data_IF_456446060661
#
_entry.id   IF_456446060661
#
_cell.length_a   1.000
_cell.length_b   1.000
_cell.length_c   1.000
_cell.angle_alpha   90.00
_cell.angle_beta   90.00
_cell.angle_gamma   90.00
#
_symmetry.space_group_name_H-M   'P 1'
#
loop_
_entity.id
_entity.type
_entity.pdbx_description
1 polymer ?
#
# COMPACT_ATOMS: atom_id res chain seq x y z
N UNK A 1 4.23 9.56 -13.49
CA UNK A 1 3.47 10.39 -13.32
C UNK A 1 2.54 10.92 -14.33
N UNK A 2 2.85 10.68 -16.03
CA UNK A 2 2.32 11.53 -16.84
C UNK A 2 0.85 11.17 -17.15
N UNK A 3 0.47 9.80 -16.90
CA UNK A 3 -0.98 8.80 -16.80
C UNK A 3 -1.80 9.86 -16.04
N UNK A 4 -1.45 10.37 -14.67
CA UNK A 4 -2.49 10.75 -13.84
C UNK A 4 -2.50 12.37 -14.06
N UNK A 5 -1.34 12.80 -14.47
CA UNK A 5 -1.19 14.80 -14.73
C UNK A 5 -2.46 14.46 -15.77
N UNK A 6 -2.54 13.82 -16.72
CA UNK A 6 -4.08 14.24 -17.72
C UNK A 6 -5.19 13.70 -17.08
N UNK A 7 -5.16 12.72 -16.54
CA UNK A 7 -6.61 11.96 -15.78
C UNK A 7 -7.06 13.17 -15.19
N UNK A 8 -6.60 13.58 -14.26
CA UNK A 8 -6.54 14.94 -13.05
C UNK A 8 -7.15 16.06 -14.21
N UNK A 9 -6.33 16.33 -15.02
CA UNK A 9 -7.03 17.71 -16.23
C UNK A 9 -8.47 17.00 -16.91
N UNK A 10 -8.45 15.64 -16.91
CA UNK A 10 -10.09 15.46 -18.24
C UNK A 10 -10.91 14.62 -17.09
N UNK A 11 -10.82 14.29 -16.16
CA UNK A 11 -11.56 13.32 -15.28
C UNK A 11 -12.99 14.61 -14.58
N UNK A 12 -13.97 14.16 -15.51
CA UNK A 12 -15.10 14.70 -14.74
C UNK A 12 -15.54 14.79 -13.28
N UNK A 13 -15.01 15.60 -12.31
CA UNK A 13 -15.02 15.57 -10.90
C UNK A 13 -16.94 15.60 -10.65
N UNK A 14 -17.57 15.85 -11.42
CA UNK A 14 -19.14 16.49 -10.80
C UNK A 14 -19.63 15.00 -10.58
N UNK A 15 -18.85 13.91 -10.96
CA UNK A 15 -19.62 12.70 -10.89
C UNK A 15 -19.33 11.86 -9.16
N UNK A 16 -18.55 12.34 -8.84
CA UNK A 16 -17.93 12.25 -7.27
C UNK A 16 -18.87 13.17 -6.41
N UNK A 17 -19.72 14.70 -7.14
CA UNK A 17 -20.09 15.48 -6.32
C UNK A 17 -21.92 14.53 -6.01
N UNK A 18 -21.72 14.38 -7.39
CA UNK A 18 -22.99 13.26 -7.50
C UNK A 18 -23.38 11.88 -6.51
N UNK A 19 -22.12 11.32 -6.24
CA UNK A 19 -22.15 10.40 -5.65
C UNK A 19 -22.30 11.06 -4.19
N UNK A 20 -21.42 11.89 -3.56
CA UNK A 20 -21.53 12.68 -2.73
C UNK A 20 -22.99 12.72 -2.36
N UNK A 21 -24.11 13.71 -3.02
CA UNK A 21 -25.02 14.30 -2.60
C UNK A 21 -26.27 12.79 -2.74
N UNK A 22 -26.04 11.75 -3.22
CA UNK A 22 -26.58 10.07 -3.30
C UNK A 22 -26.16 9.84 -1.90
N UNK A 23 -24.80 9.62 -0.99
CA UNK A 23 -24.86 9.53 -0.18
C UNK A 23 -25.55 10.34 0.74
N UNK A 24 -25.30 11.28 0.69
CA UNK A 24 -26.05 12.51 2.17
C UNK A 24 -27.43 12.04 1.56
N UNK A 25 -28.36 12.01 0.73
CA UNK A 25 -29.32 11.72 0.47
C UNK A 25 -30.03 10.34 1.35
N UNK A 26 -29.51 9.51 1.02
CA UNK A 26 -29.18 8.23 1.42
C UNK A 26 -29.19 7.94 2.76
N UNK A 27 -28.32 8.55 3.64
CA UNK A 27 -28.19 8.71 5.06
C UNK A 27 -29.82 9.54 5.79
N UNK A 28 -29.75 10.85 4.82
CA UNK A 28 -30.88 11.65 5.52
C UNK A 28 -32.53 10.58 5.40
N UNK A 29 -32.41 9.86 4.50
CA UNK A 29 -33.61 8.86 4.34
C UNK A 29 -33.49 8.00 5.15
N UNK A 30 -32.70 7.35 5.84
CA UNK A 30 -32.11 6.30 6.82
C UNK A 30 -31.99 6.42 8.21
N UNK A 31 -31.66 8.09 8.39
CA UNK A 31 -31.10 8.69 9.96
C UNK A 31 -32.28 7.87 10.87
N UNK A 32 -33.44 8.04 10.61
CA UNK A 32 -34.80 7.92 11.43
C UNK A 32 -34.75 6.21 11.68
N UNK A 33 -34.31 5.75 10.86
CA UNK A 33 -34.93 4.21 10.49
C UNK A 33 -34.64 3.47 11.84
N UNK A 34 -33.18 3.21 12.42
CA UNK A 34 -32.72 2.55 13.32
C UNK A 34 -34.12 2.89 14.79
N UNK A 35 -34.03 4.40 14.45
CA UNK A 35 -35.04 4.49 15.92
C UNK A 35 -36.49 4.08 15.76
N UNK A 36 -36.58 4.65 14.46
CA UNK A 36 -38.55 3.55 14.33
C UNK A 36 -38.42 2.65 14.41
N UNK A 37 -37.19 1.52 13.95
CA UNK A 37 -37.37 0.26 14.01
C UNK A 37 -37.20 -0.47 15.44
N UNK A 38 -36.62 0.57 16.39
CA UNK A 38 -36.67 0.67 18.12
C UNK A 38 -37.48 0.85 18.40
N UNK A 39 -38.09 1.84 18.23
CA UNK A 39 -39.38 2.55 18.68
C UNK A 39 -41.24 1.71 18.78
N UNK A 40 -40.82 1.69 17.11
CA UNK A 40 -42.39 0.97 16.78
C UNK A 40 -42.46 -0.23 16.53
N UNK A 41 -41.60 -1.13 16.35
CA UNK A 41 -41.27 -2.67 16.04
C UNK A 41 -40.54 -2.80 17.18
N UNK A 42 -39.57 -2.97 17.61
CA UNK A 42 -38.88 -3.85 18.40
C UNK A 42 -39.52 -3.72 20.30
N UNK A 43 -39.60 -2.46 20.46
CA UNK A 43 -40.00 -2.44 21.72
C UNK A 43 -41.31 -3.16 22.17
N UNK A 44 -42.52 -2.81 21.21
CA UNK A 44 -43.84 -3.44 21.24
C UNK A 44 -43.80 -4.98 21.29
N UNK A 45 -42.64 -5.19 20.57
CA UNK A 45 -42.88 -7.16 20.78
C UNK A 45 -42.23 -7.35 21.46
N UNK A 46 -41.38 -6.35 22.35
CA UNK A 46 -40.36 -7.18 23.55
C UNK A 46 -41.52 -6.62 25.06
N UNK A 47 -41.92 -5.46 24.88
CA UNK A 47 -42.45 -5.15 25.95
C UNK A 47 -43.92 -5.53 26.49
N UNK A 48 -44.69 -5.91 26.01
CA UNK A 48 -46.13 -6.58 25.83
C UNK A 48 -46.11 -8.33 26.13
N UNK A 49 -44.97 -8.86 26.63
CA UNK A 49 -45.00 -9.97 26.56
C UNK A 49 -45.63 -11.34 25.31
N UNK A 50 -45.45 -11.05 24.04
CA UNK A 50 -46.18 -11.31 22.82
C UNK A 50 -45.53 -12.26 22.44
N UNK A 51 -44.26 -12.59 23.06
CA UNK A 51 -42.90 -13.51 22.21
C UNK A 51 -42.29 -14.20 22.79
N UNK A 52 -43.00 -15.05 24.12
CA UNK A 52 -42.05 -15.88 25.16
C UNK A 52 -41.45 -17.77 24.79
N UNK A 53 -41.68 -17.55 23.23
CA UNK A 53 -41.49 -19.20 22.88
C UNK A 53 -39.90 -19.81 23.17
N UNK A 54 -39.46 -21.26 22.61
CA UNK A 54 -38.23 -21.69 22.86
C UNK A 54 -37.43 -21.09 21.71
N UNK A 55 -38.30 -20.29 20.82
CA UNK A 55 -37.53 -19.76 19.48
C UNK A 55 -37.42 -18.22 19.51
N UNK A 56 -37.91 -17.68 20.51
CA UNK A 56 -37.96 -16.51 20.77
C UNK A 56 -36.36 -15.64 21.00
N UNK A 57 -35.67 -16.26 21.65
CA UNK A 57 -34.18 -15.93 22.24
C UNK A 57 -33.29 -15.99 20.66
N UNK A 58 -33.50 -16.67 19.50
CA UNK A 58 -33.29 -16.87 18.73
C UNK A 58 -33.47 -16.07 17.87
N UNK A 59 -34.74 -15.59 17.62
CA UNK A 59 -34.97 -14.61 16.75
C UNK A 59 -34.66 -13.20 17.28
N UNK A 60 -34.92 -13.02 18.61
CA UNK A 60 -34.27 -11.55 19.07
C UNK A 60 -32.96 -11.57 18.56
N UNK A 61 -31.94 -12.31 18.62
CA UNK A 61 -30.19 -11.95 18.20
C UNK A 61 -30.35 -11.89 17.06
N UNK A 62 -31.17 -12.60 15.93
CA UNK A 62 -31.19 -11.92 14.55
C UNK A 62 -31.69 -10.38 14.47
N UNK A 63 -33.01 -10.42 15.27
CA UNK A 63 -33.76 -8.90 15.17
C UNK A 63 -32.90 -7.41 15.63
N UNK A 64 -31.81 -8.23 16.91
CA UNK A 64 -31.06 -6.88 17.07
C UNK A 64 -30.21 -7.21 16.22
N UNK A 65 -29.71 -8.27 15.30
CA UNK A 65 -28.53 -7.77 14.71
C UNK A 65 -29.06 -6.43 13.11
N UNK A 66 -30.09 -7.35 12.84
CA UNK A 66 -30.74 -6.54 11.66
C UNK A 66 -31.11 -5.03 12.67
N UNK A 67 -30.90 -4.77 13.42
CA UNK A 67 -31.47 -3.14 14.10
C UNK A 67 -29.81 -1.93 14.17
N UNK A 68 -28.96 -3.12 14.67
CA UNK A 68 -27.85 -2.99 14.55
C UNK A 68 -27.00 -2.40 13.30
N UNK A 69 -27.70 -3.48 12.21
CA UNK A 69 -26.68 -3.56 11.04
C UNK A 69 -27.53 -2.11 9.94
N UNK A 70 -28.67 -1.84 10.39
CA UNK A 70 -29.71 -0.65 9.56
C UNK A 70 -28.48 0.58 10.74
N UNK A 71 -28.27 0.71 11.80
CA UNK A 71 -27.80 1.46 12.70
C UNK A 71 -26.06 1.90 11.85
N UNK A 72 -25.38 0.75 11.52
CA UNK A 72 -24.54 0.53 10.80
C UNK A 72 -24.15 1.54 9.08
N UNK A 73 -25.51 0.72 8.58
CA UNK A 73 -25.80 1.69 7.22
C UNK A 73 -25.61 3.04 7.27
N UNK A 74 -26.01 3.57 8.51
CA UNK A 74 -26.49 4.67 8.49
C UNK A 74 -25.35 5.74 8.97
N UNK A 75 -24.60 5.21 9.56
CA UNK A 75 -23.59 5.66 10.24
C UNK A 75 -21.97 5.74 9.06
N UNK A 76 -22.49 4.55 8.16
CA UNK A 76 -21.62 4.06 6.84
C UNK A 76 -21.89 5.33 6.10
N UNK A 77 -23.10 5.55 5.37
CA UNK A 77 -23.70 6.29 4.83
C UNK A 77 -23.27 8.02 4.89
N UNK A 78 -23.39 8.32 5.88
CA UNK A 78 -22.71 9.32 6.83
C UNK A 78 -21.18 9.79 6.66
N UNK A 79 -20.76 8.64 7.16
CA UNK A 79 -19.06 8.51 6.85
C UNK A 79 -18.86 9.06 5.24
N UNK A 80 -19.20 8.40 4.35
CA UNK A 80 -18.72 8.29 2.79
C UNK A 80 -19.42 9.84 2.49
N UNK A 81 -20.16 10.15 2.54
CA UNK A 81 -20.74 11.74 2.62
C UNK A 81 -19.34 12.91 2.81
N UNK A 82 -19.08 12.67 3.60
CA UNK A 82 -18.20 13.50 4.14
C UNK A 82 -16.72 13.54 3.10
N UNK A 83 -16.26 11.57 3.71
CA UNK A 83 -15.07 11.52 3.17
C UNK A 83 -15.28 11.98 1.38
N UNK A 84 -15.99 12.05 0.67
CA UNK A 84 -16.45 12.41 -0.52
C UNK A 84 -17.08 13.62 -0.90
N UNK A 85 -17.31 14.18 -0.26
CA UNK A 85 -17.25 15.99 -0.22
C UNK A 85 -15.74 16.58 0.12
N UNK A 86 -14.83 15.92 1.41
CA UNK A 86 -13.61 17.06 1.44
C UNK A 86 -12.59 16.29 -0.08
N UNK A 87 -12.54 14.64 -0.39
CA UNK A 87 -11.97 14.04 -1.35
C UNK A 87 -12.22 15.18 -2.98
N UNK A 88 -13.33 15.32 -3.45
CA UNK A 88 -13.57 16.10 -4.22
C UNK A 88 -13.61 17.80 -4.17
N UNK A 89 -13.53 18.34 -2.84
CA UNK A 89 -13.11 19.89 -2.51
C UNK A 89 -11.37 20.23 -2.86
N UNK A 90 -10.73 18.74 -2.50
CA UNK A 90 -9.27 18.63 -2.54
C UNK A 90 -8.84 18.45 -3.93
N UNK A 91 -9.63 17.97 -4.19
CA UNK A 91 -9.15 17.28 -6.19
C UNK A 91 -9.66 18.35 -6.96
N UNK A 92 -10.76 18.86 -6.84
CA UNK A 92 -10.76 20.49 -7.36
C UNK A 92 -9.81 21.33 -7.50
N UNK A 93 -9.55 21.77 -6.09
CA UNK A 93 -7.83 22.42 -5.65
C UNK A 93 -6.96 22.44 -6.31
N UNK A 94 -6.80 20.96 -6.19
CA UNK A 94 -5.09 20.20 -6.67
C UNK A 94 -5.43 20.53 -8.72
N UNK A 95 -6.81 20.36 -9.45
CA UNK A 95 -6.81 20.23 -10.47
C UNK A 95 -6.51 22.08 -10.73
N UNK A 96 -7.07 23.06 -9.56
CA UNK A 96 -6.97 24.72 -10.27
C UNK A 96 -5.39 25.23 -9.96
N UNK A 97 -5.08 24.88 -9.20
CA UNK A 97 -3.39 24.82 -8.80
C UNK A 97 -2.80 24.48 -9.69
N UNK A 98 -3.09 23.09 -10.54
CA UNK A 98 -2.32 22.47 -11.78
C UNK A 98 -2.69 23.22 -12.75
N UNK A 99 -3.73 23.79 -13.36
CA UNK A 99 -4.39 24.88 -14.55
C UNK A 99 -3.17 26.13 -14.26
N UNK A 100 -3.55 26.23 -12.86
CA UNK A 100 -2.44 27.70 -12.55
C UNK A 100 -0.90 27.29 -12.78
N UNK A 101 -0.09 26.10 -12.34
CA UNK A 101 1.14 26.05 -12.59
C UNK A 101 1.28 25.74 -14.23
N UNK A 102 0.65 25.69 -14.20
CA UNK A 102 0.62 24.96 -16.40
C UNK A 102 0.34 26.51 -16.99
N UNK A 103 -0.61 27.48 -16.51
CA UNK A 103 -0.32 28.90 -17.10
C UNK A 103 0.93 29.78 -16.83
N UNK A 104 1.21 29.26 -15.57
CA UNK A 104 2.52 30.39 -15.02
C UNK A 104 3.51 30.19 -15.64
N UNK A 105 4.09 28.71 -16.12
CA UNK A 105 4.94 27.90 -17.13
C UNK A 105 4.88 28.34 -18.39
N UNK A 106 3.70 28.82 -18.85
CA UNK A 106 3.43 29.44 -20.44
C UNK A 106 4.00 30.81 -19.94
N UNK A 107 3.60 31.57 -19.04
CA UNK A 107 3.41 33.26 -19.07
C UNK A 107 4.99 33.43 -19.19
N UNK A 108 5.86 32.59 -18.46
CA UNK A 108 7.35 32.11 -18.28
C UNK A 108 7.99 31.78 -19.49
N UNK A 109 7.28 31.62 -20.58
CA UNK A 109 8.10 31.46 -21.55
C UNK A 109 8.46 29.84 -22.29
N UNK A 110 7.62 29.24 -21.23
CA UNK A 110 8.27 27.58 -20.99
C UNK A 110 6.93 26.53 -21.77
N UNK A 111 7.39 25.46 -22.39
CA UNK A 111 6.28 24.53 -23.01
C UNK A 111 5.79 23.92 -21.91
N UNK A 112 4.78 23.16 -21.73
CA UNK A 112 4.44 21.92 -20.88
C UNK A 112 3.33 20.88 -22.17
N UNK A 113 3.97 19.61 -22.21
CA UNK A 113 3.23 18.78 -22.97
C UNK A 113 2.13 18.17 -22.15
N UNK A 114 2.03 17.47 -23.29
CA UNK A 114 0.27 16.58 -22.80
C UNK A 114 0.64 15.35 -21.29
N UNK A 115 2.07 15.41 -21.33
CA UNK A 115 2.52 14.41 -19.95
C UNK A 115 2.61 15.58 -18.63
N UNK A 116 2.53 16.59 -19.15
CA UNK A 116 3.07 17.54 -17.78
C UNK A 116 4.83 17.95 -17.89
N UNK A 117 5.28 17.42 -18.91
CA UNK A 117 6.82 17.76 -18.33
C UNK A 117 7.03 18.91 -19.50
N UNK A 118 7.91 20.00 -18.91
CA UNK A 118 8.04 21.43 -18.80
C UNK A 118 9.69 21.16 -19.70
N UNK A 119 9.74 21.98 -21.02
CA UNK A 119 10.80 21.97 -21.36
C UNK A 119 10.54 24.00 -21.92
N UNK A 120 11.99 23.98 -22.19
CA UNK A 120 12.97 25.67 -22.61
C UNK A 120 12.57 26.24 -23.48
N UNK A 121 12.35 25.10 -24.57
CA UNK A 121 12.25 25.27 -25.79
C UNK A 121 10.83 25.38 -27.19
N UNK A 122 10.07 26.31 -27.13
CA UNK A 122 8.91 26.44 -27.73
C UNK A 122 8.32 25.21 -28.17
N UNK A 123 6.83 25.24 -27.82
CA UNK A 123 5.79 24.79 -29.22
C UNK A 123 5.78 25.76 -30.09
N UNK A 124 5.50 24.78 -31.26
CA UNK A 124 5.06 25.53 -32.37
C UNK A 124 4.00 26.68 -32.67
N UNK A 125 3.13 27.00 -31.49
CA UNK A 125 2.46 28.00 -31.45
C UNK A 125 2.60 29.13 -30.90
N UNK A 126 3.99 29.42 -29.79
CA UNK A 126 4.54 30.52 -29.47
C UNK A 126 5.77 30.77 -30.22
N UNK A 127 5.51 31.67 -31.40
CA UNK A 127 6.77 32.18 -32.39
C UNK A 127 7.79 33.55 -31.16
N UNK A 128 8.52 32.67 -30.05
CA UNK A 128 9.58 33.71 -29.47
C UNK A 128 10.70 33.96 -30.12
N UNK A 129 11.33 35.01 -30.39
CA UNK A 129 12.57 35.28 -31.43
C UNK A 129 13.46 35.19 -30.52
N UNK A 130 14.42 34.34 -31.42
CA UNK A 130 15.90 33.29 -31.71
C UNK A 130 16.59 34.26 -30.44
N UNK A 131 17.11 35.39 -30.12
CA UNK A 131 17.62 36.71 -29.73
C UNK A 131 17.25 36.62 -27.92
N UNK A 132 15.96 36.51 -27.87
CA UNK A 132 15.42 36.73 -26.57
C UNK A 132 15.12 35.13 -25.40
N UNK A 133 15.83 34.09 -26.59
CA UNK A 133 15.75 33.03 -25.80
C UNK A 133 16.90 32.80 -24.77
N UNK A 134 16.85 33.16 -23.33
CA UNK A 134 17.36 32.65 -22.42
C UNK A 134 16.94 31.13 -21.89
N UNK A 135 17.70 30.26 -22.20
CA UNK A 135 18.03 28.95 -21.82
C UNK A 135 17.60 28.91 -20.32
N UNK A 136 16.86 28.58 -19.44
CA UNK A 136 16.88 28.57 -17.81
C UNK A 136 16.50 27.40 -17.49
N UNK A 137 17.50 26.56 -17.81
CA UNK A 137 17.84 25.20 -16.31
C UNK A 137 17.01 25.38 -15.18
N UNK A 138 17.14 26.47 -14.81
CA UNK A 138 16.38 26.59 -13.08
C UNK A 138 15.28 26.66 -13.37
N UNK A 139 14.41 27.33 -14.61
CA UNK A 139 13.14 27.99 -14.46
C UNK A 139 12.31 26.64 -14.90
N UNK A 140 13.06 25.74 -15.92
CA UNK A 140 12.16 24.37 -16.61
C UNK A 140 12.06 23.34 -15.42
N UNK A 141 13.37 23.46 -14.31
CA UNK A 141 13.52 22.65 -13.13
C UNK A 141 12.21 23.32 -11.78
N UNK A 142 12.55 24.50 -11.91
CA UNK A 142 11.25 25.04 -11.16
C UNK A 142 9.93 24.79 -11.14
N UNK A 143 9.74 25.24 -12.03
CA UNK A 143 8.03 24.45 -12.98
C UNK A 143 7.76 23.70 -13.48
N UNK A 144 8.81 22.48 -13.40
CA UNK A 144 8.80 20.96 -13.49
C UNK A 144 8.22 20.51 -11.88
N UNK A 145 8.90 21.21 -10.77
CA UNK A 145 9.47 20.76 -9.73
C UNK A 145 7.07 21.33 -9.00
N UNK A 146 7.06 22.53 -9.01
CA UNK A 146 5.80 22.42 -8.82
C UNK A 146 4.23 21.98 -9.15
N UNK A 147 4.65 21.52 -10.66
CA UNK A 147 3.65 20.96 -11.53
C UNK A 147 3.61 18.91 -10.63
N UNK A 148 4.79 18.63 -9.99
CA UNK A 148 4.98 16.80 -9.61
C UNK A 148 4.34 17.25 -8.41
N UNK A 149 4.80 18.36 -7.12
CA UNK A 149 4.37 18.54 -6.28
C UNK A 149 2.49 18.42 -6.31
N UNK A 150 2.29 19.48 -7.59
CA UNK A 150 0.68 19.62 -7.61
C UNK A 150 0.48 17.99 -7.89
N UNK A 151 0.79 17.54 -8.78
CA UNK A 151 0.45 15.92 -9.65
C UNK A 151 0.75 15.15 -8.56
N UNK A 152 1.31 14.83 -7.42
CA UNK A 152 1.75 13.86 -6.01
C UNK A 152 0.41 14.55 -5.08
N UNK A 153 -0.03 15.71 -4.81
CA UNK A 153 -0.95 15.57 -4.03
C UNK A 153 -2.18 15.29 -4.35
N UNK A 154 -2.50 15.05 -5.82
CA UNK A 154 -3.41 14.60 -6.32
C UNK A 154 -3.86 13.32 -6.46
N UNK A 155 -2.43 12.66 -6.36
CA UNK A 155 -2.16 11.08 -6.38
C UNK A 155 -2.70 10.51 -4.88
N UNK A 156 -2.22 11.32 -4.38
CA UNK A 156 -2.20 11.31 -2.32
C UNK A 156 -3.96 11.40 -1.98
N UNK A 157 -4.76 12.59 -2.56
CA UNK A 157 -5.77 12.24 -2.26
C UNK A 157 -6.95 11.60 -2.82
N UNK A 158 -6.34 11.15 -4.66
CA UNK A 158 -7.16 10.13 -4.94
C UNK A 158 -7.11 8.70 -3.66
N UNK A 159 -5.69 8.26 -3.72
CA UNK A 159 -5.16 6.87 -2.86
C UNK A 159 -5.80 6.95 -1.28
N UNK A 160 -6.44 8.28 -0.92
CA UNK A 160 -6.47 8.62 0.87
C UNK A 160 -8.01 8.34 0.48
N UNK A 161 -8.80 8.79 -0.66
CA UNK A 161 -10.32 8.50 -0.96
C UNK A 161 -10.47 7.03 -1.32
N UNK A 162 -9.83 5.87 -1.56
CA UNK A 162 -10.24 4.88 -1.90
C UNK A 162 -10.16 4.00 -0.65
N UNK A 163 -8.99 4.44 0.20
CA UNK A 163 -8.58 3.76 1.37
C UNK A 163 -9.75 4.08 2.63
N UNK A 164 -10.02 5.12 2.57
CA UNK A 164 -10.98 6.13 3.94
C UNK A 164 -12.56 5.47 3.35
N UNK A 165 -13.02 5.12 1.98
CA UNK A 165 -13.69 4.60 1.59
C UNK A 165 -13.72 2.86 2.44
N UNK A 166 -13.26 2.14 1.63
CA UNK A 166 -13.05 1.05 1.88
C UNK A 166 -12.89 0.79 3.95
N UNK A 167 -12.29 1.71 4.35
CA UNK A 167 -12.29 1.41 5.99
C UNK A 167 -13.53 2.09 6.76
N UNK A 168 -14.43 3.20 5.94
CA UNK A 168 -15.69 3.24 6.50
C UNK A 168 -16.54 2.30 5.79
N UNK A 169 -16.71 1.36 4.71
CA UNK A 169 -17.71 0.50 3.83
C UNK A 169 -17.39 -1.04 4.86
N UNK A 170 -15.94 -0.97 5.23
CA UNK A 170 -15.49 -2.01 5.38
C UNK A 170 -15.68 -3.34 4.91
N UNK A 171 -15.21 -4.54 4.39
CA UNK A 171 -14.48 -5.71 3.83
C UNK A 171 -15.51 -6.93 3.92
N UNK A 172 -16.27 -6.69 4.94
CA UNK A 172 -17.01 -7.88 5.59
C UNK A 172 -18.48 -7.52 4.35
N UNK A 173 -19.42 -8.83 4.98
CA UNK A 173 -20.25 -8.99 4.63
C UNK A 173 -21.67 -8.11 5.01
N UNK A 174 -21.32 -7.41 6.12
CA UNK A 174 -21.68 -6.14 6.50
C UNK A 174 -21.00 -5.01 6.89
N UNK A 175 -22.11 -3.98 7.19
CA UNK A 175 -21.22 -2.95 7.15
C UNK A 175 -20.60 -2.39 8.06
N UNK A 176 -19.65 -1.89 8.36
CA UNK A 176 -18.68 -1.62 9.02
C UNK A 176 -19.53 -0.85 10.24
N UNK A 177 -19.75 -1.63 11.72
CA UNK A 177 -20.13 -0.88 12.92
C UNK A 177 -19.48 0.72 13.47
N UNK A 178 -18.43 0.74 13.08
CA UNK A 178 -17.74 1.83 13.52
C UNK A 178 -16.65 2.01 12.32
N UNK A 179 -17.74 3.22 11.48
CA UNK A 179 -17.05 3.85 10.46
C UNK A 179 -15.92 5.14 11.32
N UNK A 180 -15.15 5.44 10.57
CA UNK A 180 -13.77 6.23 11.88
C UNK A 180 -13.56 7.19 10.70
N UNK A 181 -14.01 7.19 9.84
CA UNK A 181 -13.49 8.49 8.86
C UNK A 181 -14.54 9.57 8.14
N UNK A 182 -13.77 10.71 7.96
CA UNK A 182 -15.11 11.59 7.70
C UNK A 182 -14.32 12.96 6.37
N UNK A 183 -12.89 12.61 6.23
CA UNK A 183 -12.02 13.14 5.36
C UNK A 183 -10.94 12.34 4.90
N UNK A 184 -10.39 12.58 4.16
CA UNK A 184 -9.20 11.58 3.04
C UNK A 184 -7.65 12.01 4.61
N UNK A 185 -7.85 12.76 5.01
CA UNK A 185 -6.76 13.59 6.12
C UNK A 185 -6.54 12.16 7.40
N UNK A 186 -7.35 11.28 7.21
CA UNK A 186 -7.15 10.51 8.65
C UNK A 186 -7.00 8.98 8.46
N UNK A 187 -6.06 8.93 7.39
CA UNK A 187 -5.61 7.48 6.99
C UNK A 187 -4.47 7.17 7.87
N UNK A 188 -4.18 8.08 8.66
CA UNK A 188 -3.07 7.70 9.81
C UNK A 188 -3.69 6.51 10.81
N UNK A 189 -4.99 6.45 10.83
CA UNK A 189 -5.49 5.91 11.41
C UNK A 189 -5.94 4.24 11.43
N UNK A 190 -5.69 3.79 9.86
CA UNK A 190 -5.59 2.59 9.75
C UNK A 190 -4.62 2.02 10.18
N UNK A 191 -4.99 0.49 10.24
CA UNK A 191 -4.00 -0.42 10.44
C UNK A 191 -2.69 -1.08 9.58
N UNK A 192 -1.43 -0.98 9.45
CA UNK A 192 -1.28 -1.54 8.76
C UNK A 192 -1.90 -2.33 8.11
N UNK A 193 -2.21 -3.59 8.84
CA UNK A 193 -3.01 -4.50 8.73
C UNK A 193 -4.01 -4.32 7.64
N UNK A 194 -4.74 -3.93 8.24
CA UNK A 194 -5.92 -3.24 7.53
C UNK A 194 -5.56 -2.75 6.34
N UNK A 195 -4.88 -1.87 6.04
CA UNK A 195 -4.31 -0.95 4.60
C UNK A 195 -4.17 -2.61 4.09
N UNK A 196 -3.61 -3.57 4.15
CA UNK A 196 -2.83 -4.47 3.51
C UNK A 196 -4.04 -5.33 3.28
N UNK A 197 -4.72 -5.75 4.25
CA UNK A 197 -6.55 -6.04 4.13
C UNK A 197 -7.21 -5.69 2.94
N UNK A 198 -7.47 -3.63 2.69
CA UNK A 198 -8.12 -3.23 1.94
C UNK A 198 -6.93 -3.55 0.33
N UNK A 199 -5.64 -3.23 0.42
CA UNK A 199 -5.11 -3.55 -1.21
C UNK A 199 -5.61 -5.53 -1.41
N UNK A 200 -5.32 -6.29 -0.78
CA UNK A 200 -5.93 -8.04 -0.89
C UNK A 200 -7.11 -8.15 -1.73
N UNK A 201 -8.25 -7.34 -1.33
CA UNK A 201 -9.22 -7.10 -1.42
C UNK A 201 -9.67 -6.38 -3.03
N UNK A 202 -8.60 -5.32 -3.02
CA UNK A 202 -8.53 -4.67 -4.49
C UNK A 202 -8.22 -5.23 -5.83
N UNK A 203 -7.12 -6.72 -4.90
CA UNK A 203 -6.35 -7.50 -6.34
C UNK A 203 -7.07 -8.65 -6.13
N UNK A 204 -8.33 -8.75 -5.64
CA UNK A 204 -9.61 -9.95 -5.82
C UNK A 204 -8.92 -11.16 -4.62
N UNK A 205 -7.60 -10.74 -3.91
CA UNK A 205 -7.23 -12.04 -3.15
C UNK A 205 -7.84 -11.76 -1.54
N UNK A 206 -8.03 -12.70 -0.80
CA UNK A 206 -8.36 -13.05 0.38
C UNK A 206 -7.49 -12.12 1.18
N UNK A 207 -8.41 -11.27 1.82
CA UNK A 207 -7.87 -9.83 2.85
C UNK A 207 -7.01 -10.94 4.34
N UNK A 208 -7.29 -12.14 4.69
CA UNK A 208 -7.12 -12.44 5.73
C UNK A 208 -6.74 -14.08 5.36
N UNK A 209 -5.58 -13.93 4.55
CA UNK A 209 -5.20 -15.21 4.26
C UNK A 209 -4.61 -16.11 5.91
N UNK A 210 -5.04 -17.12 5.80
CA UNK A 210 -4.16 -18.30 6.96
C UNK A 210 -2.24 -18.04 6.88
N UNK A 211 -2.12 -17.43 8.64
CA UNK A 211 -0.52 -17.12 8.39
C UNK A 211 0.15 -18.49 8.07
N UNK A 212 1.40 -17.90 7.56
CA UNK A 212 2.39 -19.30 7.32
C UNK A 212 3.63 -18.74 8.37
N UNK A 213 3.74 -20.30 9.13
CA UNK A 213 4.81 -20.28 9.76
C UNK A 213 5.83 -20.89 9.09
N UNK A 214 6.18 -20.94 7.90
CA UNK A 214 7.46 -21.26 7.07
C UNK A 214 8.51 -20.33 7.40
N UNK A 215 9.84 -20.92 7.90
CA UNK A 215 11.14 -20.47 8.43
C UNK A 215 11.72 -20.92 7.06
N UNK A 216 13.04 -19.92 6.73
CA UNK A 216 13.95 -20.38 5.95
C UNK A 216 14.63 -21.82 5.49
N UNK A 217 14.20 -22.01 6.70
CA UNK A 217 14.97 -23.49 6.73
C UNK A 217 14.07 -24.57 6.30
N UNK A 218 12.66 -24.34 6.76
CA UNK A 218 11.17 -25.19 5.83
C UNK A 218 11.73 -25.57 4.31
N UNK A 219 11.92 -24.24 4.20
CA UNK A 219 11.63 -23.61 2.77
C UNK A 219 13.19 -24.47 1.74
N UNK A 220 14.21 -24.68 3.01
CA UNK A 220 15.55 -25.17 2.43
C UNK A 220 15.28 -27.01 2.42
N UNK A 221 14.29 -27.32 2.96
CA UNK A 221 13.87 -28.51 3.41
C UNK A 221 13.04 -29.45 2.21
N UNK A 222 12.31 -28.15 1.75
CA UNK A 222 11.10 -28.15 0.47
C UNK A 222 12.05 -28.37 -0.50
N UNK A 223 13.15 -27.65 -0.97
CA UNK A 223 13.80 -27.78 -1.66
C UNK A 223 14.82 -28.55 -1.86
N UNK A 224 15.29 -29.35 -0.81
CA UNK A 224 16.24 -30.29 -1.02
C UNK A 224 15.54 -31.80 -1.10
N UNK A 225 14.34 -32.04 -0.33
CA UNK A 225 13.57 -33.07 -0.37
C UNK A 225 12.41 -33.58 -1.35
N UNK A 226 12.59 -31.70 -1.59
CA UNK A 226 11.37 -31.69 -3.39
C UNK A 226 9.90 -31.91 -2.82
N UNK A 227 9.77 -31.61 -1.69
CA UNK A 227 8.11 -32.65 -0.69
C UNK A 227 7.21 -31.39 -0.75
N UNK A 228 7.37 -30.52 -0.87
CA UNK A 228 7.04 -28.98 -0.59
C UNK A 228 6.73 -27.89 -1.94
N UNK A 229 5.79 -27.28 -2.34
CA UNK A 229 5.21 -26.83 -2.85
C UNK A 229 6.30 -26.06 -3.64
N UNK A 230 6.36 -25.56 -5.64
CA UNK A 230 7.58 -24.90 -5.90
C UNK A 230 7.27 -23.46 -6.46
N UNK A 231 6.42 -22.82 -5.64
CA UNK A 231 6.25 -21.86 -5.24
C UNK A 231 5.51 -21.04 -4.27
N UNK A 232 5.77 -20.41 -3.58
CA UNK A 232 5.33 -20.14 -2.14
C UNK A 232 5.32 -18.26 -2.07
N UNK A 233 3.69 -17.67 -2.10
CA UNK A 233 3.46 -16.49 -1.74
C UNK A 233 3.81 -16.11 -0.61
N UNK A 234 3.95 -15.19 0.67
CA UNK A 234 4.24 -14.69 1.51
C UNK A 234 3.68 -13.28 1.56
N UNK A 235 3.09 -13.09 2.76
CA UNK A 235 2.46 -11.64 2.97
C UNK A 235 2.44 -11.29 4.79
N UNK A 236 1.98 -10.03 5.08
CA UNK A 236 2.15 -9.39 6.42
C UNK A 236 1.47 -10.49 7.28
N UNK A 237 2.25 -10.73 8.06
CA UNK A 237 1.80 -12.09 9.47
C UNK A 237 2.41 -12.91 9.13
N UNK A 238 2.92 -13.51 7.86
CA UNK A 238 3.93 -14.09 7.57
C UNK A 238 5.16 -13.93 8.34
N UNK A 239 5.93 -14.99 9.30
CA UNK A 239 6.95 -15.18 9.22
C UNK A 239 8.45 -15.01 8.65
N UNK A 240 8.26 -15.39 7.34
CA UNK A 240 9.11 -15.10 6.38
C UNK A 240 8.84 -13.44 5.89
N UNK A 241 7.88 -12.74 5.42
CA UNK A 241 7.63 -11.31 5.61
C UNK A 241 8.31 -10.44 6.72
N UNK A 242 7.58 -11.18 7.93
CA UNK A 242 8.35 -10.39 9.15
C UNK A 242 9.59 -10.10 9.12
N UNK A 243 10.03 -11.34 8.54
CA UNK A 243 11.98 -11.86 8.68
C UNK A 243 12.31 -10.54 7.38
N UNK A 244 11.76 -10.67 6.15
CA UNK A 244 12.53 -9.71 5.40
C UNK A 244 11.97 -7.87 6.04
N UNK A 245 10.60 -7.94 6.48
CA UNK A 245 10.77 -6.41 6.74
C UNK A 245 11.89 -6.33 8.14
N UNK A 246 12.14 -7.06 9.02
CA UNK A 246 13.37 -6.59 10.03
C UNK A 246 14.51 -6.55 9.55
N UNK A 247 15.03 -6.74 8.36
CA UNK A 247 16.13 -6.83 8.06
C UNK A 247 16.83 -5.30 7.92
N UNK A 248 18.34 -5.17 8.45
CA UNK A 248 18.85 -4.04 8.96
C UNK A 248 19.44 -3.34 7.25
N UNK A 249 19.45 -4.07 6.64
CA UNK A 249 19.48 -3.78 4.99
C UNK A 249 17.99 -2.68 4.44
N UNK A 250 17.17 -3.17 5.29
CA UNK A 250 15.53 -2.38 5.13
C UNK A 250 16.01 -0.83 5.32
N UNK A 251 16.44 -0.65 5.90
CA UNK A 251 16.72 1.49 6.45
C UNK A 251 17.02 1.89 5.24
N UNK A 252 18.29 1.64 4.46
CA UNK A 252 18.19 1.60 3.11
C UNK A 252 17.95 1.24 1.95
N UNK A 253 17.08 0.69 2.01
CA UNK A 253 15.62 0.35 0.94
C UNK A 253 14.57 1.49 1.50
N UNK A 254 14.22 1.43 2.89
CA UNK A 254 12.89 2.66 2.89
C UNK A 254 13.53 4.54 2.70
N UNK A 255 14.97 4.11 3.25
CA UNK A 255 15.59 5.90 2.42
C UNK A 255 15.37 5.85 1.05
N UNK A 256 16.02 4.79 -0.19
CA UNK A 256 15.76 4.61 -1.32
C UNK A 256 14.28 5.24 -1.36
N UNK A 257 13.39 4.70 -1.33
CA UNK A 257 12.08 5.08 -1.39
C UNK A 257 11.28 6.08 -1.09
N UNK A 258 11.54 6.82 0.35
CA UNK A 258 11.78 7.79 0.56
C UNK A 258 11.98 9.20 -0.78
N UNK A 259 13.36 8.88 -0.47
CA UNK A 259 14.15 9.82 -2.04
C UNK A 259 13.65 10.06 -2.98
N UNK A 260 13.35 8.89 -3.90
CA UNK A 260 13.00 8.44 -5.20
C UNK A 260 11.41 8.48 -4.73
N UNK A 261 10.57 8.40 -3.80
CA UNK A 261 9.31 9.26 -4.35
C UNK A 261 9.20 10.56 -3.85
N UNK A 262 10.16 11.61 -3.23
CA UNK A 262 10.15 12.27 -2.63
C UNK A 262 10.65 13.50 -4.05
N UNK A 263 11.77 12.73 -4.78
CA UNK A 263 12.34 13.66 -6.25
C UNK A 263 11.30 13.46 -7.35
N UNK A 264 10.51 12.29 -7.59
CA UNK A 264 10.04 11.50 -8.84
C UNK A 264 8.31 11.75 -8.55
N UNK A 265 8.16 11.56 -7.17
CA UNK A 265 6.24 11.61 -7.16
C UNK A 265 6.12 10.27 -7.97
N UNK A 266 6.89 9.02 -8.26
CA UNK A 266 6.31 8.20 -8.68
C UNK A 266 6.08 6.60 -7.78
N UNK A 267 4.45 6.74 -8.22
CA UNK A 267 4.05 5.56 -7.00
C UNK A 267 4.77 4.20 -7.40
N UNK A 268 5.28 3.65 -7.75
CA UNK A 268 6.22 2.29 -8.31
C UNK A 268 7.71 2.62 -8.67
N UNK A 269 8.47 2.09 -8.42
CA UNK A 269 10.09 1.90 -8.42
C UNK A 269 10.84 0.97 -7.45
N UNK A 270 11.78 1.06 -7.58
CA UNK A 270 12.57 -0.35 -7.19
C UNK A 270 13.79 0.63 -6.59
N UNK A 271 14.03 -0.54 -5.25
CA UNK A 271 15.29 -0.15 -4.38
C UNK A 271 16.09 -1.35 -4.44
N UNK A 272 17.33 -1.12 -4.30
CA UNK A 272 18.32 -2.30 -4.05
C UNK A 272 19.17 -2.29 -2.91
N UNK A 273 19.52 -3.49 -2.37
CA UNK A 273 20.73 -3.17 -1.53
C UNK A 273 21.80 -4.97 -1.66
N UNK A 274 22.89 -3.96 -1.83
CA UNK A 274 23.98 -4.90 -2.69
C UNK A 274 25.05 -5.18 -1.27
N UNK A 275 25.07 -6.44 -1.14
CA UNK A 275 26.69 -7.29 -0.13
C UNK A 275 28.24 -6.72 -0.70
N UNK A 276 28.27 -6.53 -2.27
CA UNK A 276 29.30 -6.25 -3.07
C UNK A 276 29.76 -4.46 -3.11
N UNK A 277 28.86 -3.63 -2.69
CA UNK A 277 29.55 -2.31 -3.05
C UNK A 277 30.84 -2.39 -1.84
N UNK A 278 31.38 -3.00 -0.84
CA UNK A 278 32.30 -2.79 0.12
C UNK A 278 33.70 -3.84 -0.78
N UNK A 279 33.26 -4.30 -2.01
CA UNK A 279 34.15 -5.20 -2.16
C UNK A 279 34.28 -6.64 -2.05
N UNK A 280 35.23 -7.32 -3.13
CA UNK A 280 35.01 -8.86 -2.06
C UNK A 280 35.21 -9.34 -0.90
N UNK A 281 36.16 -8.31 -0.38
CA UNK A 281 36.79 -8.90 1.08
C UNK A 281 35.69 -8.14 1.92
N UNK A 282 34.43 -7.01 1.91
CA UNK A 282 33.88 -6.55 2.57
C UNK A 282 32.68 -7.98 2.84
N UNK A 283 32.26 -8.15 1.47
CA UNK A 283 31.57 -9.58 1.41
C UNK A 283 31.58 -10.63 2.21
N UNK A 284 33.15 -10.91 2.10
CA UNK A 284 33.56 -11.96 2.85
C UNK A 284 33.79 -12.08 4.46
N UNK A 285 34.10 -10.57 4.51
CA UNK A 285 33.94 -10.29 6.13
C UNK A 285 32.48 -10.35 6.39
N UNK A 286 31.29 -9.87 5.99
CA UNK A 286 29.98 -9.67 6.28
C UNK A 286 29.69 -10.96 6.40
N UNK A 287 29.95 -12.10 5.31
CA UNK A 287 29.82 -13.49 5.49
C UNK A 287 30.15 -14.40 6.66
N UNK A 288 31.52 -13.69 7.16
CA UNK A 288 31.99 -14.45 8.48
C UNK A 288 31.55 -14.14 9.62
N UNK A 289 31.42 -12.56 9.97
CA UNK A 289 31.11 -12.00 10.98
C UNK A 289 29.70 -11.90 11.07
N UNK A 290 28.97 -11.58 10.30
CA UNK A 290 27.39 -11.45 10.61
C UNK A 290 26.29 -12.76 10.21
N UNK A 291 26.59 -12.95 8.75
CA UNK A 291 25.78 -14.14 8.27
C UNK A 291 25.84 -15.27 8.99
N UNK A 292 26.84 -15.87 9.21
CA UNK A 292 27.44 -17.27 9.78
C UNK A 292 26.95 -17.36 11.34
N UNK A 293 27.39 -16.11 12.42
CA UNK A 293 26.40 -16.52 13.13
C UNK A 293 25.30 -16.12 13.74
N UNK A 294 24.25 -15.25 12.32
CA UNK A 294 23.16 -15.47 12.34
C UNK A 294 22.67 -15.85 12.20
N UNK A 295 22.54 -17.54 10.71
CA UNK A 295 22.15 -18.23 10.63
C UNK A 295 22.01 -19.53 12.30
N UNK A 296 23.56 -19.46 12.67
CA UNK A 296 23.80 -20.52 13.10
C UNK A 296 23.09 -19.95 15.04
N UNK A 297 22.84 -18.86 15.01
CA UNK A 297 21.92 -18.33 16.30
C UNK A 297 20.45 -18.22 16.00
N UNK A 298 19.63 -17.94 14.51
CA UNK A 298 18.67 -18.06 14.28
C UNK A 298 18.41 -16.46 14.35
N UNK A 299 19.45 -15.67 14.28
CA UNK A 299 19.28 -14.12 14.72
C UNK A 299 18.56 -13.54 13.96
N UNK A 300 17.07 -12.93 14.31
CA UNK A 300 15.93 -12.71 13.27
C UNK A 300 16.72 -11.44 12.66
N UNK A 301 17.29 -10.72 12.95
CA UNK A 301 17.91 -9.40 13.10
C UNK A 301 18.78 -9.02 11.36
N UNK A 302 19.27 -10.30 11.04
CA UNK A 302 20.61 -10.56 10.29
C UNK A 302 20.33 -12.06 9.11
N UNK A 303 19.15 -13.30 10.04
CA UNK A 303 19.01 -13.97 9.28
C UNK A 303 18.52 -13.44 7.69
N UNK A 304 17.66 -13.03 7.58
CA UNK A 304 16.60 -12.29 6.18
C UNK A 304 17.98 -12.02 5.44
N UNK A 305 19.55 -11.18 5.83
CA UNK A 305 20.07 -10.96 4.81
C UNK A 305 21.19 -12.04 4.69
N UNK A 306 21.53 -12.62 5.88
CA UNK A 306 22.48 -13.55 5.88
C UNK A 306 21.72 -15.13 4.12
N UNK A 307 20.21 -14.76 4.15
CA UNK A 307 19.41 -15.38 3.43
C UNK A 307 19.20 -14.99 1.96
N UNK A 308 19.04 -14.10 2.08
CA UNK A 308 18.83 -13.09 0.76
C UNK A 308 20.46 -12.70 -0.38
N UNK A 309 20.91 -12.49 0.43
CA UNK A 309 22.78 -11.81 -0.16
C UNK A 309 21.93 -10.35 -0.46
N UNK A 310 22.36 -9.86 -2.11
CA UNK A 310 22.42 -8.77 -2.24
C UNK A 310 20.85 -9.15 -3.32
N UNK A 311 19.73 -8.08 -3.33
CA UNK A 311 18.62 -8.19 -4.03
C UNK A 311 17.44 -6.94 -4.23
N UNK A 312 17.26 -6.69 -5.22
CA UNK A 312 15.83 -5.90 -5.31
C UNK A 312 14.89 -6.00 -4.69
N UNK A 313 14.30 -4.66 -4.19
CA UNK A 313 12.46 -4.83 -3.90
C UNK A 313 11.88 -4.12 -4.94
N UNK A 314 10.54 -4.48 -5.70
CA UNK A 314 9.82 -3.93 -5.97
C UNK A 314 8.92 -2.96 -5.36
N UNK A 315 8.39 -1.66 -5.37
CA UNK A 315 8.29 -0.78 -4.26
C UNK A 315 6.60 -0.37 -4.80
N UNK A 316 5.42 -0.29 -4.35
CA UNK A 316 4.56 0.86 -4.55
C UNK A 316 3.88 1.52 -3.12
N UNK A 317 4.06 2.82 -3.38
CA UNK A 317 3.44 4.01 -2.75
C UNK A 317 2.04 3.92 -2.72
N UNK A 318 1.30 3.48 -1.75
CA UNK A 318 -0.14 3.36 -1.70
C UNK A 318 -0.81 4.34 -0.85
N UNK A 319 -0.45 5.35 -0.06
CA UNK A 319 -1.00 6.61 0.44
C UNK A 319 0.33 7.43 1.16
N UNK A 320 0.09 8.44 1.42
CA UNK A 320 0.47 8.93 2.25
C UNK A 320 -0.09 9.87 3.66
N UNK A 321 0.19 9.27 4.80
CA UNK A 321 -0.92 10.11 6.29
C UNK A 321 -0.25 11.28 6.28
N UNK A 322 -1.17 11.97 6.89
CA UNK A 322 -0.93 13.61 7.10
C UNK A 322 0.40 13.91 8.25
N UNK A 323 1.12 13.09 8.20
CA UNK A 323 2.61 13.41 9.57
C UNK A 323 3.54 13.29 7.76
N UNK A 324 3.26 13.27 6.60
CA UNK A 324 3.75 13.03 5.68
C UNK A 324 4.70 11.53 5.46
N UNK A 325 4.24 10.76 6.83
CA UNK A 325 4.87 9.02 6.74
C UNK A 325 4.28 8.29 5.16
N UNK A 326 4.71 8.04 4.25
CA UNK A 326 4.36 6.37 3.41
C UNK A 326 4.26 5.49 3.84
N UNK A 327 2.58 4.96 2.83
CA UNK A 327 2.19 3.60 3.43
C UNK A 327 2.68 2.93 2.12
N UNK A 328 3.95 2.09 2.08
CA UNK A 328 4.34 1.08 1.19
C UNK A 328 3.99 -0.38 1.44
N UNK A 329 3.65 -0.58 -0.02
CA UNK A 329 3.92 -2.28 -0.45
C UNK A 329 5.02 -2.40 -1.31
N UNK A 330 5.65 -3.41 -0.41
CA UNK A 330 7.07 -3.98 -1.06
C UNK A 330 7.00 -5.72 -1.22
N UNK A 331 7.46 -5.71 -2.76
CA UNK A 331 7.63 -7.02 -2.95
C UNK A 331 8.92 -7.75 -4.13
N UNK A 332 9.24 -8.63 -3.19
CA UNK A 332 10.55 -9.31 -2.87
C UNK A 332 10.25 -10.89 -3.80
N UNK A 333 11.05 -11.10 -5.11
CA UNK A 333 10.98 -12.05 -5.78
C UNK A 333 11.86 -12.31 -5.68
N UNK A 334 11.96 -13.86 -5.14
CA UNK A 334 13.49 -15.11 -4.81
C UNK A 334 13.48 -15.68 -5.33
N UNK A 335 14.10 -16.31 -6.14
CA UNK A 335 14.28 -17.60 -6.78
C UNK A 335 15.56 -18.17 -6.14
N UNK A 336 15.28 -19.68 -5.60
CA UNK A 336 16.23 -20.53 -4.81
C UNK A 336 16.98 -21.26 -5.56
N UNK A 337 17.63 -21.01 -6.58
CA UNK A 337 19.06 -22.00 -7.45
C UNK A 337 19.75 -23.08 -6.93
N UNK A 338 20.16 -23.97 -7.41
CA UNK A 338 21.42 -24.70 -6.84
C UNK A 338 22.39 -23.90 -6.19
N UNK A 339 22.59 -23.00 -6.91
CA UNK A 339 24.01 -22.14 -6.57
C UNK A 339 23.47 -21.61 -5.47
N UNK A 340 22.41 -20.59 -5.07
CA UNK A 340 22.14 -20.36 -3.91
C UNK A 340 21.63 -21.26 -3.01
N UNK A 341 21.62 -22.61 -3.24
CA UNK A 341 21.01 -23.43 -2.34
C UNK A 341 22.47 -24.24 -1.77
N UNK A 342 23.16 -24.18 -2.71
CA UNK A 342 24.61 -24.72 -1.74
C UNK A 342 24.75 -23.29 -1.24
N UNK A 343 24.83 -22.28 -1.26
CA UNK A 343 25.17 -21.21 -0.32
C UNK A 343 24.30 -21.30 0.91
N UNK A 344 23.22 -21.82 0.89
CA UNK A 344 22.22 -21.89 2.22
C UNK A 344 21.96 -23.15 2.72
N UNK A 345 22.65 -24.42 2.22
CA UNK A 345 23.14 -25.91 2.71
C UNK A 345 24.37 -26.20 3.02
N UNK A 346 25.67 -25.02 2.81
CA UNK A 346 26.72 -25.02 3.18
C UNK A 346 27.12 -25.02 4.27
N UNK A 347 25.95 -24.46 5.85
CA UNK A 347 26.52 -24.14 6.73
C UNK A 347 25.70 -25.01 7.68
N UNK A 348 25.27 -26.34 7.49
CA UNK A 348 24.56 -27.05 8.78
C UNK A 348 25.59 -28.47 8.88
N UNK A 349 25.63 -28.91 9.82
CA UNK A 349 26.37 -30.55 10.22
C UNK A 349 25.25 -31.64 10.24
N UNK A 350 24.21 -30.99 9.66
CA UNK A 350 23.02 -31.91 9.34
C UNK A 350 22.84 -32.71 8.32
N UNK A 351 23.62 -32.24 7.19
CA UNK A 351 23.33 -32.65 5.83
C UNK A 351 24.78 -33.61 5.73
N UNK A 352 25.59 -34.25 6.85
CA UNK A 352 25.93 -35.26 6.51
C UNK A 352 25.18 -36.63 6.62
N UNK A 353 24.08 -36.39 6.70
CA UNK A 353 22.68 -37.25 6.97
C UNK A 353 22.15 -37.66 5.32
N UNK A 354 22.36 -36.03 4.72
CA UNK A 354 21.32 -36.03 3.47
C UNK A 354 22.80 -37.02 2.34
N UNK A 355 23.74 -36.94 2.28
CA UNK A 355 24.63 -37.57 1.43
C UNK A 355 24.07 -39.18 0.91
N UNK A 356 22.91 -39.17 1.42
CA UNK A 356 22.42 -40.63 1.23
C UNK A 356 20.90 -40.83 0.76
N UNK A 357 20.76 -40.21 -0.90
CA UNK A 357 19.61 -40.82 -1.19
C UNK A 357 19.70 -39.88 -2.87
N UNK A 358 19.98 -40.24 -3.98
CA UNK A 358 19.51 -40.45 -5.54
C UNK A 358 18.04 -39.49 -5.35
N UNK A 359 17.60 -38.04 -5.34
CA UNK A 359 16.44 -37.59 -5.26
C UNK A 359 16.57 -36.18 -5.49
N UNK A 360 15.60 -35.54 -6.12
CA UNK A 360 15.23 -34.13 -7.12
C UNK A 360 16.27 -32.50 -6.59
N UNK A 361 17.04 -32.94 -6.88
CA UNK A 361 18.23 -31.47 -6.95
C UNK A 361 17.98 -30.28 -8.16
N UNK A 362 16.67 -30.68 -9.18
CA UNK A 362 17.09 -30.46 -10.47
C UNK A 362 16.32 -28.86 -10.69
N UNK A 363 15.07 -28.58 -9.63
CA UNK A 363 14.32 -27.83 -9.86
C UNK A 363 14.44 -26.52 -8.79
N UNK A 364 14.13 -25.25 -9.50
CA UNK A 364 14.61 -23.81 -8.56
C UNK A 364 13.01 -23.93 -7.94
N UNK A 365 13.86 -23.31 -6.49
CA UNK A 365 12.05 -23.37 -5.49
C UNK A 365 12.11 -21.45 -5.64
N UNK A 366 10.20 -20.80 -6.09
CA UNK A 366 10.55 -19.75 -6.05
C UNK A 366 9.47 -19.27 -5.22
N UNK A 367 9.57 -17.64 -4.66
CA UNK A 367 9.16 -17.43 -3.19
C UNK A 367 8.95 -15.48 -3.86
N UNK A 368 7.69 -15.28 -3.53
CA UNK A 368 7.19 -14.05 -3.55
C UNK A 368 6.93 -13.33 -2.28
N UNK A 369 7.35 -12.08 -2.17
CA UNK A 369 6.93 -11.82 -0.05
C UNK A 369 6.77 -10.92 -0.76
N UNK A 370 5.30 -10.22 0.01
CA UNK A 370 4.46 -8.95 -0.36
C UNK A 370 4.20 -8.74 1.12
N UNK A 371 4.99 -7.13 1.49
CA UNK A 371 4.67 -6.70 2.94
C UNK A 371 4.04 -5.10 2.43
N UNK A 372 2.96 -4.86 3.47
CA UNK A 372 2.82 -3.52 3.22
C UNK A 372 3.37 -2.63 4.87
N UNK A 373 4.45 -1.53 4.75
CA UNK A 373 4.16 -0.95 5.92
C UNK A 373 4.38 0.82 6.11
N UNK A 374 4.77 1.20 6.91
CA UNK A 374 4.61 2.72 7.42
C UNK A 374 6.04 3.05 7.44
N UNK A 375 6.29 3.58 6.31
CA UNK A 375 7.72 4.51 6.03
C UNK A 375 7.57 5.71 6.56
N UNK A 376 8.06 6.50 8.45
CA UNK A 376 8.57 7.59 8.17
C UNK A 376 8.99 8.73 7.37
N UNK A 377 8.36 9.91 6.98
CA UNK A 377 8.79 10.35 6.10
C UNK A 377 10.18 11.11 6.77
N UNK A 378 11.52 11.37 5.93
CA UNK A 378 12.84 11.75 6.01
C UNK A 378 12.92 13.00 6.74
N UNK A 379 11.98 13.70 7.29
CA UNK A 379 12.07 15.25 7.86
C UNK A 379 12.16 14.86 9.76
N UNK A 380 12.25 13.97 10.11
CA UNK A 380 12.71 13.97 11.96
C UNK A 380 14.69 14.15 11.34
N UNK A 381 15.18 15.43 11.59
CA UNK A 381 16.14 15.63 11.89
C UNK A 381 16.81 15.91 12.63
#
# INVERSE_FOLDING_TARGET
>A
MPAFYRELLDTNLSVLDALADTWRDAHTATEKLPKRMMDEVLRPLRDKGYWEGAAAPHAWSLIDDIARQLTAANKVAKALSGVLDDAVADLKVVRRDLKGAVQRALDQGLAVDASGTVSGYITSEHHIPMGQRVYSARYVELAQEEIDEIVRRGITADQNLSMTLMADVGIGTWFNTKPQHSSIDTTDRIGVDEYNAYHRVLAGKDPYPEAKDDSPYGLGLDYVTGLGPRHKDFTNGDRMAELMQSMESMKDIRKQTVEQWEETGEKEGKAAFSISESGKVGAAKKLLTEDLPAIVTNDPDHLGEAFMGSYNVDYVVRGKDPDGSLVVEYTLNNTTSSESALHFIGYYDWLKYAEIADGPVTSAVSQTVTWTERVPSGRDK
#
